data_IF_545039745443
#
_entry.id   IF_545039745443
#
_cell.length_a   1.000
_cell.length_b   1.000
_cell.length_c   1.000
_cell.angle_alpha   90.00
_cell.angle_beta   90.00
_cell.angle_gamma   90.00
#
_symmetry.space_group_name_H-M   'P 1'
#
loop_
_entity.id
_entity.type
_entity.pdbx_description
1 polymer ?
#
# COMPACT_ATOMS: atom_id res chain seq x y z
N UNK A 1 23.18 0.95 -21.81
CA UNK A 1 22.64 0.56 -20.46
C UNK A 1 21.26 0.59 -20.96
N UNK A 2 19.98 1.11 -21.88
CA UNK A 2 18.67 0.83 -21.81
C UNK A 2 18.62 -0.87 -22.08
N UNK A 3 19.05 -1.19 -23.16
CA UNK A 3 18.84 -2.66 -23.76
C UNK A 3 18.73 -3.54 -22.32
N UNK A 4 20.18 -3.49 -21.60
CA UNK A 4 20.52 -4.70 -20.64
C UNK A 4 19.21 -4.03 -19.47
N UNK A 5 18.87 -3.36 -19.22
CA UNK A 5 18.04 -2.82 -18.14
C UNK A 5 17.01 -3.36 -18.51
N UNK A 6 16.33 -2.73 -20.00
CA UNK A 6 14.97 -3.84 -19.96
C UNK A 6 14.93 -5.02 -20.75
N UNK A 7 16.29 -5.75 -20.71
CA UNK A 7 16.20 -6.93 -20.77
C UNK A 7 16.52 -8.10 -19.90
N UNK A 8 16.75 -7.19 -18.20
CA UNK A 8 16.08 -7.60 -16.73
C UNK A 8 14.89 -7.89 -16.54
N UNK A 9 14.12 -6.40 -17.13
CA UNK A 9 12.63 -6.31 -17.09
C UNK A 9 12.02 -7.54 -17.76
N UNK A 10 12.20 -7.72 -18.86
CA UNK A 10 11.75 -8.68 -19.32
C UNK A 10 11.77 -10.32 -18.80
N UNK A 11 12.97 -10.29 -18.68
CA UNK A 11 13.11 -11.97 -17.97
C UNK A 11 12.72 -11.76 -16.52
N UNK A 12 12.53 -11.21 -15.66
CA UNK A 12 12.10 -10.80 -14.37
C UNK A 12 10.49 -10.81 -14.43
N UNK A 13 9.50 -10.27 -15.57
CA UNK A 13 8.28 -9.91 -15.94
C UNK A 13 8.17 -11.66 -16.35
N UNK A 14 8.78 -11.88 -17.00
CA UNK A 14 8.54 -13.40 -17.55
C UNK A 14 8.35 -14.83 -16.86
N UNK A 15 9.71 -14.37 -15.53
CA UNK A 15 9.90 -15.86 -14.81
C UNK A 15 8.62 -15.51 -13.60
N UNK A 16 7.98 -14.29 -13.73
CA UNK A 16 6.54 -13.61 -12.62
C UNK A 16 5.90 -14.31 -13.12
N UNK A 17 5.35 -14.39 -14.87
CA UNK A 17 4.26 -14.65 -15.23
C UNK A 17 4.31 -16.20 -15.41
N UNK A 18 5.25 -16.59 -16.19
CA UNK A 18 5.23 -17.95 -15.99
C UNK A 18 5.68 -19.28 -14.38
N UNK A 19 5.76 -18.78 -13.78
CA UNK A 19 6.32 -19.60 -12.30
C UNK A 19 5.35 -19.28 -11.32
N UNK A 20 5.27 -17.92 -11.33
CA UNK A 20 4.26 -16.90 -10.33
C UNK A 20 3.17 -16.17 -10.56
N UNK A 21 2.37 -16.32 -11.35
CA UNK A 21 1.39 -16.37 -12.01
C UNK A 21 0.76 -14.61 -11.83
N UNK A 22 2.22 -13.98 -11.46
CA UNK A 22 1.72 -12.72 -11.45
C UNK A 22 2.06 -12.02 -9.90
N UNK A 23 2.47 -13.10 -9.30
CA UNK A 23 2.63 -13.00 -7.45
C UNK A 23 4.14 -12.50 -7.59
N UNK A 24 3.82 -10.99 -7.34
CA UNK A 24 5.08 -10.38 -6.72
C UNK A 24 4.92 -9.22 -6.52
N UNK A 25 5.54 -8.28 -5.07
CA UNK A 25 5.46 -7.10 -5.08
C UNK A 25 6.77 -6.37 -5.07
N UNK A 26 6.72 -5.65 -6.07
CA UNK A 26 8.02 -4.84 -6.71
C UNK A 26 8.04 -3.67 -5.89
N UNK A 27 9.31 -3.92 -4.84
CA UNK A 27 10.11 -3.30 -4.02
C UNK A 27 11.54 -2.15 -4.39
N UNK A 28 11.39 -1.02 -4.08
CA UNK A 28 12.28 -0.19 -4.32
C UNK A 28 12.43 -0.01 -6.18
N UNK A 29 11.14 -0.33 -6.78
CA UNK A 29 11.33 0.01 -8.26
C UNK A 29 10.52 0.88 -8.86
N UNK A 30 11.04 2.37 -8.39
CA UNK A 30 10.46 3.55 -8.16
C UNK A 30 10.25 4.16 -9.38
N UNK A 31 11.83 3.90 -10.39
CA UNK A 31 12.30 4.42 -11.59
C UNK A 31 11.25 4.71 -12.50
N UNK A 32 10.92 5.62 -13.01
CA UNK A 32 9.94 5.64 -14.35
C UNK A 32 9.92 4.69 -15.33
N UNK A 33 11.24 3.96 -15.87
CA UNK A 33 11.38 2.94 -16.65
C UNK A 33 10.75 1.92 -16.19
N UNK A 34 10.63 1.26 -14.35
CA UNK A 34 10.36 0.25 -13.63
C UNK A 34 8.46 0.30 -14.15
N UNK A 35 7.68 1.53 -14.49
CA UNK A 35 6.54 1.45 -14.28
C UNK A 35 5.77 0.69 -15.83
N UNK A 36 7.13 0.76 -16.44
CA UNK A 36 6.09 0.33 -18.19
C UNK A 36 6.88 -1.11 -18.23
N UNK A 37 7.20 -1.75 -17.47
CA UNK A 37 8.22 -2.82 -17.95
C UNK A 37 7.79 -4.00 -17.21
N UNK A 38 7.09 -3.90 -16.26
CA UNK A 38 6.30 -5.10 -15.32
C UNK A 38 4.87 -5.71 -15.29
N UNK A 39 4.04 -5.89 -16.68
CA UNK A 39 3.34 -5.71 -17.06
C UNK A 39 2.24 -6.90 -16.35
N UNK A 40 3.18 -8.39 -16.33
CA UNK A 40 2.66 -9.27 -15.31
C UNK A 40 2.77 -8.84 -13.68
N UNK A 41 3.43 -7.88 -13.21
CA UNK A 41 3.44 -8.12 -11.73
C UNK A 41 2.02 -6.50 -10.96
N UNK A 42 1.05 -6.78 -10.68
CA UNK A 42 0.16 -5.44 -10.46
C UNK A 42 0.37 -4.85 -9.36
N UNK A 43 1.44 -5.24 -8.38
CA UNK A 43 1.77 -4.91 -6.95
C UNK A 43 3.19 -4.09 -7.05
N UNK A 44 2.62 -2.85 -6.76
CA UNK A 44 4.11 -2.09 -6.19
C UNK A 44 3.87 -1.19 -4.92
N UNK A 45 5.58 -1.37 -4.08
CA UNK A 45 5.43 -0.46 -2.72
C UNK A 45 5.50 0.92 -3.19
N UNK A 46 4.42 1.78 -2.47
CA UNK A 46 4.49 3.07 -2.53
C UNK A 46 4.96 4.21 -1.37
N UNK A 47 5.76 3.49 -0.38
CA UNK A 47 6.71 4.40 0.38
C UNK A 47 8.20 3.57 1.14
N UNK A 48 8.64 4.30 1.52
CA UNK A 48 10.14 3.53 2.02
C UNK A 48 9.52 2.36 3.03
N UNK A 49 10.51 1.77 4.21
CA UNK A 49 10.35 0.96 4.77
C UNK A 49 9.50 1.39 6.35
N UNK A 50 8.81 0.62 7.00
CA UNK A 50 7.62 0.64 7.71
C UNK A 50 8.68 0.03 9.33
N UNK A 51 9.11 1.69 10.12
CA UNK A 51 9.95 1.46 11.36
C UNK A 51 9.26 1.63 12.34
N UNK A 52 8.65 0.34 12.52
CA UNK A 52 7.63 0.46 13.97
C UNK A 52 8.19 0.94 15.10
N UNK A 53 9.81 1.10 15.24
CA UNK A 53 10.45 1.51 16.60
C UNK A 53 10.79 3.07 16.26
N UNK A 54 10.29 3.41 15.26
CA UNK A 54 10.59 5.62 15.14
C UNK A 54 9.29 5.63 15.63
N UNK A 55 8.73 6.69 16.21
CA UNK A 55 7.11 7.58 16.00
C UNK A 55 7.06 8.35 15.42
N UNK A 56 8.28 9.18 14.75
CA UNK A 56 8.42 10.16 13.81
C UNK A 56 7.96 9.67 12.72
N UNK A 57 7.93 8.03 11.98
CA UNK A 57 8.05 7.61 10.81
C UNK A 57 6.60 7.44 10.61
N UNK A 58 5.82 7.13 11.53
CA UNK A 58 4.29 6.86 11.18
C UNK A 58 3.30 7.94 9.63
N UNK A 59 3.62 9.29 10.24
CA UNK A 59 3.16 10.10 9.40
C UNK A 59 4.00 10.41 8.16
N UNK A 60 5.41 10.36 8.23
CA UNK A 60 5.85 10.29 7.09
C UNK A 60 5.13 8.94 6.43
N UNK A 61 4.94 7.92 6.35
CA UNK A 61 4.84 6.60 5.72
C UNK A 61 3.38 6.92 5.21
N UNK A 62 2.38 7.46 6.12
CA UNK A 62 1.07 7.36 5.72
C UNK A 62 1.24 8.38 4.34
N UNK A 63 1.76 9.44 4.48
CA UNK A 63 2.06 10.71 3.39
C UNK A 63 1.90 9.98 2.17
N UNK A 64 3.50 9.09 2.63
CA UNK A 64 4.38 8.67 1.06
C UNK A 64 3.41 7.84 0.25
N UNK A 65 2.50 6.82 0.96
CA UNK A 65 2.19 6.28 0.91
C UNK A 65 0.49 6.54 -0.15
N UNK A 66 -0.45 7.80 0.47
CA UNK A 66 -1.04 8.23 -0.13
C UNK A 66 -1.12 9.02 -1.23
N UNK A 67 0.19 9.74 -1.23
CA UNK A 67 0.45 10.86 -2.37
C UNK A 67 1.02 10.00 -3.52
N UNK A 68 1.90 8.82 -3.44
CA UNK A 68 2.72 7.81 -4.39
C UNK A 68 1.15 7.27 -5.01
N UNK A 69 0.38 6.83 -4.38
CA UNK A 69 -0.68 6.57 -4.78
C UNK A 69 -1.52 6.93 -5.45
N UNK A 70 -1.31 8.42 -6.09
CA UNK A 70 -2.05 9.20 -7.04
C UNK A 70 -1.30 9.05 -8.20
N UNK A 71 -0.29 8.93 -8.39
CA UNK A 71 0.23 7.91 -10.05
C UNK A 71 0.16 6.53 -9.96
N UNK A 72 0.61 6.28 -9.24
CA UNK A 72 1.40 4.57 -8.90
C UNK A 72 -0.10 3.78 -8.96
N UNK A 73 -1.10 4.55 -8.26
CA UNK A 73 -2.62 3.48 -7.92
C UNK A 73 -3.11 3.92 -9.42
N UNK A 74 -2.96 4.31 -10.64
CA UNK A 74 -3.57 4.10 -11.94
C UNK A 74 -2.61 3.21 -12.32
N UNK A 75 -1.78 2.40 -11.78
CA UNK A 75 -1.26 1.43 -12.98
C UNK A 75 -0.90 0.41 -12.06
N UNK A 76 -0.45 0.07 -10.41
CA UNK A 76 -0.89 -0.68 -10.15
C UNK A 76 -1.47 -0.75 -8.91
N UNK A 77 -1.49 -1.88 -8.14
CA UNK A 77 -1.96 -1.80 -6.37
C UNK A 77 -1.13 -1.07 -5.36
N UNK A 78 -0.89 -0.35 -5.00
CA UNK A 78 -0.25 0.05 -4.24
C UNK A 78 -0.08 -0.92 -2.79
N UNK A 79 1.57 -1.58 -2.48
CA UNK A 79 1.85 -2.17 -1.37
C UNK A 79 1.94 -0.74 -0.50
N UNK A 80 1.29 -0.81 0.55
CA UNK A 80 1.87 0.24 2.11
C UNK A 80 2.70 -0.75 3.08
N UNK A 81 3.07 -1.52 2.36
CA UNK A 81 4.43 -2.33 3.23
C UNK A 81 3.22 -3.07 4.83
N UNK A 82 4.07 -3.81 5.49
CA UNK A 82 4.24 -4.63 6.36
C UNK A 82 2.97 -3.43 7.80
N UNK A 83 3.32 -4.33 8.68
CA UNK A 83 2.68 -3.35 9.74
C UNK A 83 2.55 -4.14 11.39
N UNK A 84 3.10 -3.74 12.27
CA UNK A 84 2.78 -4.67 13.53
C UNK A 84 1.03 -4.71 13.89
N UNK A 85 0.31 -5.78 14.81
CA UNK A 85 -0.31 -5.92 15.29
C UNK A 85 -0.60 -5.25 16.32
N UNK A 86 0.32 -5.19 17.30
CA UNK A 86 0.98 -4.87 18.48
C UNK A 86 0.92 -3.22 18.55
N UNK A 87 1.49 -2.68 17.29
CA UNK A 87 1.67 -1.59 17.30
C UNK A 87 0.67 -0.40 18.26
N UNK A 88 1.26 0.22 18.53
CA UNK A 88 -0.19 1.42 19.58
C UNK A 88 -1.36 1.99 18.07
N UNK A 89 -1.03 2.16 16.95
CA UNK A 89 -1.83 2.69 16.20
C UNK A 89 -2.04 1.48 14.98
N UNK A 90 -2.07 0.48 15.27
CA UNK A 90 -1.99 -1.00 14.15
C UNK A 90 -3.47 -0.76 13.56
N UNK A 91 -4.78 -0.46 14.18
CA UNK A 91 -6.01 -0.16 13.33
C UNK A 91 -5.75 0.78 12.52
N UNK A 92 -4.74 1.98 12.37
CA UNK A 92 -4.98 2.83 11.45
C UNK A 92 -4.16 2.29 10.52
N UNK A 93 -2.80 1.34 10.89
CA UNK A 93 -2.19 0.59 9.60
C UNK A 93 -3.29 -0.38 8.66
N UNK A 94 -3.51 -0.83 9.66
CA UNK A 94 -4.80 -1.95 9.35
C UNK A 94 -5.66 -1.23 8.35
N UNK A 95 -6.64 -0.17 8.54
CA UNK A 95 -7.45 0.17 7.69
C UNK A 95 -6.95 1.08 6.82
N UNK A 96 -5.70 1.16 6.60
CA UNK A 96 -5.21 2.51 5.61
C UNK A 96 -4.49 0.96 4.03
N UNK A 97 -4.33 0.06 5.07
CA UNK A 97 -4.18 -1.14 4.11
C UNK A 97 -5.06 -1.81 3.30
N UNK A 98 -6.12 -2.41 4.06
CA UNK A 98 -7.32 -2.08 3.43
C UNK A 98 -7.87 -1.52 2.24
N UNK A 99 -7.61 -0.20 2.77
CA UNK A 99 -8.17 0.91 1.64
C UNK A 99 -7.07 1.12 0.69
N UNK A 100 -5.84 0.93 0.45
CA UNK A 100 -4.70 0.79 -0.27
C UNK A 100 -5.38 -0.17 -2.03
N UNK A 101 -6.06 -1.09 -1.49
CA UNK A 101 -6.23 -2.42 -2.45
C UNK A 101 -5.41 -3.15 -2.50
N UNK A 102 -4.13 -3.06 -1.88
CA UNK A 102 -2.74 -3.77 -2.12
C UNK A 102 -3.34 -4.83 -0.95
N UNK A 103 -1.90 -5.30 -0.94
CA UNK A 103 -1.42 -6.71 0.15
C UNK A 103 -1.56 -6.10 1.22
N UNK A 104 -2.17 -6.91 2.15
CA UNK A 104 -2.04 -6.58 3.57
C UNK A 104 -1.72 -7.75 4.60
N UNK A 105 -0.57 -7.83 5.27
CA UNK A 105 0.35 -8.33 5.96
C UNK A 105 1.15 -7.68 7.23
N UNK A 106 1.58 -8.39 8.05
CA UNK A 106 1.71 -8.13 9.46
C UNK A 106 3.11 -9.37 9.42
N UNK A 107 4.62 -8.19 10.38
CA UNK A 107 5.54 -8.90 10.84
C UNK A 107 5.38 -9.03 12.35
N UNK A 108 4.50 -9.24 12.73
CA UNK A 108 4.43 -9.51 14.11
C UNK A 108 5.78 -10.45 14.90
N UNK A 109 6.42 -10.43 15.77
CA UNK A 109 7.00 -11.73 15.92
C UNK A 109 5.98 -13.15 16.32
N UNK A 110 6.49 -14.10 16.26
CA UNK A 110 5.47 -15.54 16.57
C UNK A 110 5.22 -15.07 17.60
N UNK A 111 3.66 -15.22 17.72
CA UNK A 111 2.74 -15.85 19.13
C UNK A 111 2.64 -14.69 19.54
N UNK A 112 2.79 -13.53 18.48
CA UNK A 112 2.35 -11.78 19.60
C UNK A 112 1.37 -11.15 18.20
N UNK A 113 0.81 -11.86 17.44
CA UNK A 113 0.23 -11.43 16.92
C UNK A 113 -1.57 -10.85 17.45
N UNK A 114 -2.12 -9.34 17.29
CA UNK A 114 -3.18 -9.32 17.77
C UNK A 114 -4.16 -9.60 17.21
N UNK A 115 -5.14 -10.92 16.56
CA UNK A 115 -5.97 -11.53 15.96
C UNK A 115 -7.47 -10.51 16.00
N UNK A 116 -7.32 -9.71 17.04
CA UNK A 116 -8.73 -9.25 16.80
C UNK A 116 -8.77 -7.68 15.69
N UNK A 117 -7.66 -7.27 15.38
CA UNK A 117 -7.23 -5.87 14.59
C UNK A 117 -7.18 -7.01 13.13
N UNK A 118 -6.77 -7.78 13.11
CA UNK A 118 -7.00 -8.35 11.76
C UNK A 118 -8.52 -8.89 11.52
N UNK A 119 -9.27 -9.58 12.69
CA UNK A 119 -10.49 -9.61 12.16
C UNK A 119 -11.63 -9.00 11.86
N UNK A 120 -11.20 -7.70 12.54
CA UNK A 120 -11.72 -6.48 12.16
C UNK A 120 -12.15 -5.72 10.35
N UNK A 121 -10.51 -6.10 10.01
CA UNK A 121 -10.81 -6.11 8.54
C UNK A 121 -11.18 -7.02 7.66
N UNK A 122 -12.00 -7.91 8.01
CA UNK A 122 -12.73 -9.04 7.43
C UNK A 122 -14.38 -8.52 7.23
N UNK A 123 -14.98 -9.18 6.17
CA UNK A 123 -15.91 -9.43 5.78
C UNK A 123 -16.61 -10.23 6.89
N UNK A 124 -18.41 -10.54 7.32
CA UNK A 124 -19.06 -11.38 8.15
C UNK A 124 -18.63 -12.74 7.05
N UNK A 125 -18.39 -13.17 6.34
CA UNK A 125 -18.04 -14.27 5.30
C UNK A 125 -16.40 -14.92 5.45
N UNK A 126 -15.17 -13.88 6.07
CA UNK A 126 -14.22 -14.13 6.54
C UNK A 126 -13.31 -13.92 5.19
N UNK A 127 -13.92 -12.78 4.21
CA UNK A 127 -12.87 -12.62 3.23
C UNK A 127 -12.29 -10.83 3.68
N UNK A 128 -11.65 -10.82 3.16
CA UNK A 128 -10.70 -9.18 3.29
C UNK A 128 -11.60 -8.47 1.59
N UNK A 129 -12.35 -7.35 2.45
CA UNK A 129 -12.82 -6.44 1.24
C UNK A 129 -12.30 -5.57 0.46
N UNK A 130 -12.26 -5.79 -0.92
CA UNK A 130 -11.21 -5.23 -1.75
C UNK A 130 -11.66 -3.64 -2.81
N UNK A 131 -11.44 -3.06 -2.75
CA UNK A 131 -11.78 -1.37 -2.96
C UNK A 131 -11.41 -1.58 -4.51
N UNK A 132 -12.27 -1.15 -5.13
CA UNK A 132 -12.16 -0.95 -6.95
C UNK A 132 -11.13 0.38 -7.46
N UNK A 133 -11.16 1.16 -6.22
CA UNK A 133 -10.27 1.81 -6.96
C UNK A 133 -9.13 1.85 -5.32
N UNK A 134 -7.43 1.89 -5.62
CA UNK A 134 -6.50 2.25 -4.80
C UNK A 134 -7.03 3.28 -3.84
N UNK A 135 -6.64 3.34 -2.85
CA UNK A 135 -6.86 4.88 -1.94
C UNK A 135 -5.65 6.20 -2.69
N UNK A 136 -6.83 7.21 -2.15
CA UNK A 136 -5.73 8.23 -2.50
C UNK A 136 -6.41 9.57 -1.35
N UNK A 137 -5.33 10.71 -1.46
CA UNK A 137 -5.68 11.33 -0.35
C UNK A 137 -6.90 12.39 -0.89
N UNK A 138 -7.91 12.96 0.05
CA UNK A 138 -8.84 13.77 -0.47
C UNK A 138 -8.41 15.17 -0.79
N UNK A 139 -8.78 15.41 -1.76
CA UNK A 139 -8.80 17.20 -1.93
C UNK A 139 -7.92 18.14 -1.11
N UNK A 140 -8.68 17.94 -0.11
CA UNK A 140 -8.60 18.98 1.04
C UNK A 140 -7.13 18.55 1.27
N UNK A 141 -6.74 17.19 1.78
CA UNK A 141 -5.44 16.89 2.13
C UNK A 141 -3.93 17.36 0.88
N UNK A 142 -4.59 17.61 -0.12
CA UNK A 142 -3.64 17.62 -1.39
C UNK A 142 -2.90 19.06 -1.24
N UNK A 143 -3.57 19.93 -0.54
CA UNK A 143 -2.71 20.89 -0.68
C UNK A 143 -2.76 21.46 1.19
N UNK A 144 -2.51 20.74 1.59
CA UNK A 144 -2.51 20.73 3.42
C UNK A 144 -1.18 19.65 3.66
N UNK A 145 0.19 20.27 4.53
CA UNK A 145 0.44 19.27 5.11
C UNK A 145 0.22 18.97 6.28
N UNK A 146 -0.47 17.59 6.17
CA UNK A 146 -1.02 16.88 7.89
C UNK A 146 0.12 16.66 8.68
N UNK A 147 1.50 16.75 8.45
CA UNK A 147 2.08 16.24 9.37
C UNK A 147 3.20 17.59 10.05
N UNK A 148 2.72 18.20 9.47
CA UNK A 148 3.04 19.83 9.85
C UNK A 148 2.11 21.05 10.57
N UNK A 149 0.38 20.63 10.06
CA UNK A 149 -0.46 21.00 10.64
C UNK A 149 -1.56 20.64 11.25
N UNK A 150 -2.15 21.21 11.90
CA UNK A 150 -3.89 20.89 12.26
C UNK A 150 -4.54 20.04 11.49
N UNK A 151 -4.22 19.54 10.43
CA UNK A 151 -5.28 19.10 9.19
C UNK A 151 -4.99 17.71 9.12
N UNK A 152 -5.99 17.09 9.06
CA UNK A 152 -5.57 15.45 9.01
C UNK A 152 -5.53 14.83 7.46
N UNK A 153 -4.88 13.78 7.31
CA UNK A 153 -4.50 13.07 6.62
C UNK A 153 -5.68 12.33 5.95
N UNK A 154 -6.79 12.93 4.84
CA UNK A 154 -8.07 11.98 4.81
C UNK A 154 -7.55 11.30 3.34
N UNK A 155 -8.09 10.12 3.71
CA UNK A 155 -7.39 8.73 2.72
C UNK A 155 -9.31 8.17 2.47
N UNK A 156 -9.20 8.13 0.77
CA UNK A 156 -10.75 7.63 0.48
C UNK A 156 -10.34 7.07 -0.43
N UNK A 157 -11.31 6.07 -0.45
CA UNK A 157 -11.14 4.78 -1.31
C UNK A 157 -13.02 4.20 -1.87
N UNK A 158 -13.03 3.66 -2.86
CA UNK A 158 -14.56 3.09 -3.57
C UNK A 158 -14.74 1.61 -3.49
N UNK A 159 -15.83 1.43 -3.10
CA UNK A 159 -16.45 0.21 -2.66
C UNK A 159 -17.75 -0.02 -3.36
N UNK A 160 -17.84 -0.44 -4.94
CA UNK A 160 -18.57 -0.49 -5.54
C UNK A 160 -19.52 0.77 -5.73
N UNK A 161 -20.75 1.23 -5.04
CA UNK A 161 -21.16 2.58 -5.40
C UNK A 161 -20.67 3.40 -3.81
N UNK A 162 -20.18 2.69 -2.91
CA UNK A 162 -19.97 3.46 -1.74
C UNK A 162 -18.57 4.10 -1.74
N UNK A 163 -18.30 5.22 -1.00
CA UNK A 163 -17.59 5.61 -1.13
C UNK A 163 -17.00 5.50 0.92
N UNK A 164 -15.72 5.29 1.23
CA UNK A 164 -15.14 5.01 2.10
C UNK A 164 -14.26 6.46 2.44
N UNK A 165 -14.09 7.03 3.81
CA UNK A 165 -12.68 8.21 4.08
C UNK A 165 -12.36 7.73 5.26
N UNK A 166 -10.88 7.54 5.65
CA UNK A 166 -10.76 7.68 6.81
C UNK A 166 -9.46 9.08 6.57
N UNK A 167 -9.62 9.26 8.22
CA UNK A 167 -9.09 10.17 8.92
C UNK A 167 -7.86 10.23 9.99
N UNK A 168 -6.94 10.63 9.45
CA UNK A 168 -5.69 10.04 10.25
C UNK A 168 -5.26 11.11 10.68
#
# INVERSE_FOLDING_TARGET
YGEATWGRHQALDEVTSRRFGGALINCMGMAPEDYWHRPSSPITRSSDDYLPHNPDSLGEHLIQNAYCALLMGELYHCDWDMFWTEHPHARVHAVLRLLSGGPVYCSDACGHTDAAVLRDLLAEDGTLPRPDEPARPVIASLLNDPEHTDYALGVTARFGAEQVIAFV
#
